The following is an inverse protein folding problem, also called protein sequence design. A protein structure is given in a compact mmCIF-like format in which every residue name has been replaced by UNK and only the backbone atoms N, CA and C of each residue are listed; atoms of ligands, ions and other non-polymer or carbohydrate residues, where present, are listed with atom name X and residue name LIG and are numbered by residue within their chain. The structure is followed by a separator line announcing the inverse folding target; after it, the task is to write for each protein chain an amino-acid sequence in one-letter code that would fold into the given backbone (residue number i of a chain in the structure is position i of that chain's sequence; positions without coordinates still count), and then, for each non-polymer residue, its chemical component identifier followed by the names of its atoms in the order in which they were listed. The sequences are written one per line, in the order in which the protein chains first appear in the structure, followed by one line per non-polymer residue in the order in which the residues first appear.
data_IF_289799616127
#
_entry.id   IF_289799616127
#
_cell.length_a   1.000
_cell.length_b   1.000
_cell.length_c   1.000
_cell.angle_alpha   90.00
_cell.angle_beta   90.00
_cell.angle_gamma   90.00
#
_symmetry.space_group_name_H-M   'P 1'
#
loop_
_entity.id
_entity.type
_entity.pdbx_description
1 polymer ?
#
# COMPACT_ATOMS: atom_id res chain seq x y z
N UNK A 1 -0.96 16.40 2.01
CA UNK A 1 -1.75 15.06 1.63
C UNK A 1 -1.02 14.07 1.79
N UNK A 2 -0.14 14.41 0.56
CA UNK A 2 0.87 12.92 0.18
C UNK A 2 1.55 12.49 1.43
N UNK A 3 2.30 12.91 2.51
CA UNK A 3 2.99 12.64 3.56
C UNK A 3 1.52 11.66 4.46
N UNK A 4 0.57 11.71 4.41
CA UNK A 4 -0.54 11.36 5.06
C UNK A 4 -0.96 10.17 4.51
N UNK A 5 -1.14 9.75 2.77
CA UNK A 5 -1.16 8.52 2.49
C UNK A 5 -0.08 7.86 2.46
N UNK A 6 1.58 8.34 2.47
CA UNK A 6 2.08 7.54 2.54
C UNK A 6 2.76 6.72 3.96
N UNK A 7 2.24 7.42 4.65
CA UNK A 7 2.51 6.98 6.15
C UNK A 7 1.01 5.88 6.56
N UNK A 8 0.02 6.41 5.98
CA UNK A 8 -0.78 5.16 5.78
C UNK A 8 -0.62 3.89 4.90
N UNK A 9 0.07 3.63 4.06
CA UNK A 9 0.28 2.64 3.37
C UNK A 9 0.97 1.82 3.98
N UNK A 10 2.48 2.75 4.62
CA UNK A 10 3.47 1.65 5.63
C UNK A 10 2.47 1.05 6.90
N UNK A 11 1.92 1.78 7.17
CA UNK A 11 0.62 1.35 8.31
C UNK A 11 0.38 0.05 7.64
N UNK A 12 -1.04 0.70 6.58
CA UNK A 12 -1.42 -1.06 6.21
C UNK A 12 0.01 -2.31 5.59
N UNK A 13 0.67 -1.90 5.21
CA UNK A 13 1.57 -3.15 4.85
C UNK A 13 2.40 -3.92 6.50
N UNK A 14 2.61 -3.34 7.65
CA UNK A 14 2.45 -3.29 8.71
C UNK A 14 1.30 -4.66 9.23
N UNK A 15 0.21 -3.84 9.09
CA UNK A 15 -0.76 -4.65 9.52
C UNK A 15 -1.23 -5.72 8.65
N UNK A 16 -0.80 -5.49 7.53
CA UNK A 16 -0.89 -6.86 6.47
C UNK A 16 0.26 -8.12 6.70
N UNK A 17 1.26 -7.64 7.67
CA UNK A 17 2.63 -8.62 8.01
C UNK A 17 2.00 -9.23 9.41
N UNK A 18 1.33 -8.11 9.98
CA UNK A 18 1.09 -8.81 11.30
C UNK A 18 -0.34 -10.44 11.20
N UNK A 19 -1.33 -9.78 9.93
CA UNK A 19 -1.95 -10.95 9.63
C UNK A 19 -1.46 -11.88 9.36
N UNK A 20 -0.42 -11.74 8.45
CA UNK A 20 0.06 -12.91 7.71
C UNK A 20 1.12 -13.84 8.83
N UNK A 21 1.61 -13.05 9.51
CA UNK A 21 2.05 -14.11 10.58
C UNK A 21 1.18 -14.99 11.61
N UNK A 22 0.20 -14.19 11.80
CA UNK A 22 -1.36 -14.84 12.60
C UNK A 22 -1.86 -15.91 11.84
N UNK A 23 -1.86 -15.82 10.81
CA UNK A 23 -2.45 -16.64 9.92
C UNK A 23 -1.28 -17.93 9.71
N UNK A 24 -0.27 -17.87 9.43
CA UNK A 24 0.62 -19.24 9.40
C UNK A 24 0.77 -19.38 10.73
N UNK A 25 0.57 -19.01 12.04
CA UNK A 25 0.20 -19.51 13.64
C UNK A 25 -0.71 -20.29 13.72
N UNK A 26 -1.89 -20.32 13.05
CA UNK A 26 -2.83 -21.05 12.93
C UNK A 26 -2.98 -21.82 11.90
N UNK A 27 -2.00 -21.98 10.79
CA UNK A 27 -2.09 -22.95 9.49
C UNK A 27 -1.12 -23.89 10.53
N UNK A 28 -0.03 -23.71 11.16
CA UNK A 28 0.77 -24.58 11.87
C UNK A 28 -0.45 -25.57 13.44
N UNK A 29 -0.72 -24.28 13.54
CA UNK A 29 -2.21 -25.41 14.88
C UNK A 29 -2.95 -26.44 14.16
N UNK A 30 -3.66 -26.11 13.01
CA UNK A 30 -4.68 -26.67 12.42
C UNK A 30 -3.79 -28.15 12.27
N UNK A 31 -2.67 -28.41 11.34
CA UNK A 31 -1.94 -29.32 11.11
C UNK A 31 -1.42 -30.23 12.38
N UNK A 32 -0.94 -29.79 13.52
CA UNK A 32 -1.33 -30.71 14.80
C UNK A 32 -2.65 -30.85 15.57
N UNK A 33 -3.55 -30.02 14.98
CA UNK A 33 -4.61 -30.62 15.39
C UNK A 33 -5.95 -31.56 15.16
N UNK A 34 -5.12 -31.51 13.38
CA UNK A 34 -5.53 -33.00 12.73
C UNK A 34 -5.14 -34.11 13.03
N UNK A 35 -3.67 -34.02 13.46
CA UNK A 35 -3.13 -35.08 14.29
C UNK A 35 -3.79 -36.07 14.92
N UNK A 36 -4.00 -34.97 16.34
CA UNK A 36 -4.77 -35.18 17.34
C UNK A 36 -5.95 -35.84 17.45
N UNK A 37 -6.73 -34.53 16.70
CA UNK A 37 -8.51 -35.05 16.34
C UNK A 37 -8.35 -36.72 15.82
N UNK A 38 -7.64 -36.86 15.02
CA UNK A 38 -7.07 -38.15 14.08
C UNK A 38 -6.87 -39.57 15.41
N UNK A 39 -6.05 -39.30 16.24
CA UNK A 39 -5.41 -39.91 17.45
C UNK A 39 -6.76 -40.38 18.12
N UNK A 40 -7.37 -39.33 18.65
CA UNK A 40 -8.61 -39.55 19.83
C UNK A 40 -9.83 -40.08 19.34
N UNK A 41 -10.09 -39.70 17.50
CA UNK A 41 -10.86 -40.33 16.76
C UNK A 41 -10.71 -42.40 16.97
N UNK A 42 -9.58 -42.43 16.62
CA UNK A 42 -8.58 -43.63 16.33
C UNK A 42 -9.16 -44.57 18.30
N UNK A 43 -8.65 -43.95 18.98
CA UNK A 43 -8.64 -44.28 20.69
C UNK A 43 -9.87 -44.83 21.19
N UNK A 44 -10.78 -43.36 21.12
CA UNK A 44 -12.28 -43.48 20.96
C UNK A 44 -13.36 -44.12 20.44
N UNK A 45 -12.86 -44.73 19.28
CA UNK A 45 -13.17 -46.23 18.53
C UNK A 45 -13.01 -47.33 18.88
N UNK A 46 -11.18 -47.64 18.99
CA UNK A 46 -11.39 -48.61 19.67
C UNK A 46 -11.89 -48.61 21.32
N UNK A 47 -11.54 -47.98 22.33
CA UNK A 47 -12.48 -48.24 23.78
C UNK A 47 -13.97 -48.91 23.56
N UNK A 48 -15.04 -48.20 22.25
CA UNK A 48 -16.05 -48.72 22.12
C UNK A 48 -16.30 -49.91 21.73
N UNK A 49 -15.58 -50.35 20.23
CA UNK A 49 -15.24 -51.95 20.19
C UNK A 49 -15.23 -52.90 21.15
N UNK A 50 -13.98 -52.33 22.14
CA UNK A 50 -13.55 -53.12 23.46
C UNK A 50 -14.41 -53.57 24.41
N UNK A 51 -15.15 -52.33 24.68
CA UNK A 51 -16.25 -52.33 25.67
C UNK A 51 -17.79 -52.84 24.97
N UNK A 52 -17.84 -53.00 23.27
CA UNK A 52 -18.72 -53.50 23.15
C UNK A 52 -18.70 -55.29 22.94
N UNK A 53 -17.18 -55.99 22.75
CA UNK A 53 -17.24 -57.29 22.72
C UNK A 53 -17.43 -58.06 23.90
N UNK A 54 -17.11 -57.01 25.64
CA UNK A 54 -17.02 -57.68 26.52
C UNK A 54 -18.31 -57.70 27.04
N UNK A 55 -19.35 -56.78 26.47
CA UNK A 55 -20.85 -56.63 26.89
C UNK A 55 -21.67 -57.53 26.06
N UNK A 56 -21.34 -57.94 24.93
CA UNK A 56 -21.70 -59.33 24.17
C UNK A 56 -21.23 -60.36 24.82
N UNK A 57 -20.44 -60.83 25.24
CA UNK A 57 -19.57 -62.00 25.78
C UNK A 57 -20.64 -62.15 27.23
N UNK A 58 -20.56 -61.16 28.11
CA UNK A 58 -21.51 -61.48 29.27
C UNK A 58 -22.95 -61.31 29.11
N UNK A 59 -23.40 -60.85 27.69
CA UNK A 59 -25.02 -60.70 27.46
C UNK A 59 -25.17 -62.00 26.69
N UNK A 60 -26.53 -62.52 26.90
CA UNK A 60 -27.35 -63.79 26.25
C UNK A 60 -27.44 -63.74 24.51
N UNK A 61 -27.43 -64.67 23.87
CA UNK A 61 -27.80 -64.87 22.53
C UNK A 61 -28.19 -63.80 21.51
N UNK A 62 -29.28 -63.08 21.86
CA UNK A 62 -30.49 -62.66 21.54
C UNK A 62 -29.11 -60.96 21.22
N UNK A 63 -28.63 -60.35 22.23
CA UNK A 63 -27.79 -59.48 22.09
C UNK A 63 -26.62 -59.02 21.20
N UNK A 64 -26.14 -60.32 20.73
CA UNK A 64 -24.68 -60.47 20.08
C UNK A 64 -25.43 -59.76 18.73
N UNK A 65 -26.91 -60.49 17.90
CA UNK A 65 -27.17 -60.54 16.74
C UNK A 65 -27.61 -58.43 16.32
N UNK A 66 -28.01 -58.13 17.86
CA UNK A 66 -28.03 -56.55 17.80
C UNK A 66 -26.88 -55.79 17.57
N UNK A 67 -25.47 -56.48 18.20
CA UNK A 67 -24.13 -56.13 18.06
C UNK A 67 -23.48 -55.88 16.71
N UNK A 68 -23.82 -57.44 15.88
CA UNK A 68 -23.35 -57.46 14.69
C UNK A 68 -24.01 -56.35 13.88
N UNK A 69 -25.06 -56.02 14.10
CA UNK A 69 -26.05 -54.95 13.30
C UNK A 69 -25.35 -53.38 13.45
N UNK A 70 -24.97 -53.34 14.50
CA UNK A 70 -24.33 -52.02 15.07
C UNK A 70 -22.86 -51.85 14.37
N UNK A 71 -22.57 -52.53 14.50
CA UNK A 71 -20.97 -52.28 14.04
C UNK A 71 -20.76 -52.07 12.35
N UNK A 72 -21.86 -52.42 11.42
CA UNK A 72 -22.00 -51.91 10.09
C UNK A 72 -22.36 -50.26 9.97
N UNK A 73 -22.06 -49.83 10.77
CA UNK A 73 -22.03 -48.75 10.71
C UNK A 73 -20.66 -47.88 10.01
N UNK A 74 -20.18 -47.45 8.86
CA UNK A 74 -19.19 -47.06 8.01
C UNK A 74 -18.33 -46.37 8.58
N UNK A 75 -16.85 -47.01 9.33
CA UNK A 75 -15.88 -46.24 9.81
C UNK A 75 -15.56 -45.43 8.97
N UNK A 76 -15.32 -45.97 7.88
CA UNK A 76 -14.65 -44.85 6.40
C UNK A 76 -15.57 -43.50 6.48
N UNK A 77 -16.63 -43.61 6.68
CA UNK A 77 -17.44 -42.12 6.96
C UNK A 77 -17.43 -41.01 7.46
N UNK A 78 -17.03 -41.49 8.68
CA UNK A 78 -16.68 -40.57 10.03
C UNK A 78 -14.90 -40.01 9.87
N UNK A 79 -14.15 -40.72 9.62
CA UNK A 79 -13.12 -40.35 9.43
C UNK A 79 -12.76 -39.45 7.94
N UNK A 80 -13.72 -39.64 6.87
CA UNK A 80 -13.19 -38.59 6.18
C UNK A 80 -14.02 -37.58 6.37
N UNK A 81 -15.27 -37.15 7.00
CA UNK A 81 -16.09 -36.04 7.66
C UNK A 81 -14.78 -35.10 8.51
N UNK A 82 -14.45 -35.51 9.45
CA UNK A 82 -13.43 -34.98 10.32
C UNK A 82 -11.81 -34.58 9.11
N UNK A 83 -11.38 -35.31 8.21
CA UNK A 83 -10.32 -35.26 7.59
C UNK A 83 -10.83 -33.81 6.51
N UNK A 84 -12.49 -34.05 5.81
CA UNK A 84 -12.89 -32.65 5.22
C UNK A 84 -13.13 -31.49 6.08
N UNK A 85 -13.38 -31.60 7.42
CA UNK A 85 -13.64 -29.90 7.79
C UNK A 85 -12.58 -29.42 7.84
N UNK A 86 -11.19 -30.56 8.81
CA UNK A 86 -9.46 -29.61 8.99
C UNK A 86 -9.62 -28.95 7.22
N UNK A 87 -9.27 -29.96 6.39
CA UNK A 87 -9.18 -29.41 4.99
C UNK A 87 -10.06 -28.37 4.26
N UNK A 88 -11.38 -28.25 4.58
CA UNK A 88 -12.15 -27.16 4.35
C UNK A 88 -11.61 -25.68 4.78
N UNK A 89 -10.99 -26.03 6.40
CA UNK A 89 -10.68 -25.07 7.02
C UNK A 89 -9.48 -24.73 7.14
N UNK A 90 -8.64 -25.07 6.52
CA UNK A 90 -7.03 -25.16 5.93
C UNK A 90 -7.11 -24.56 4.45
N UNK A 91 -7.98 -24.72 3.56
CA UNK A 91 -7.88 -24.32 2.14
C UNK A 91 -8.14 -22.72 2.58
N UNK A 92 -9.45 -22.50 3.41
CA UNK A 92 -10.23 -21.25 3.83
C UNK A 92 -8.98 -20.40 4.20
N UNK A 93 -8.28 -20.64 5.05
CA UNK A 93 -6.71 -20.18 5.94
C UNK A 93 -5.71 -19.64 4.62
N UNK A 94 -5.34 -20.71 3.40
CA UNK A 94 -4.73 -21.07 2.62
C UNK A 94 -4.92 -19.46 2.04
N UNK A 95 -6.48 -19.73 1.00
CA UNK A 95 -6.81 -18.64 0.41
C UNK A 95 -6.99 -17.40 1.04
N UNK A 96 -7.26 -16.68 2.61
CA UNK A 96 -7.22 -15.72 3.27
C UNK A 96 -5.17 -15.29 3.13
N UNK A 97 -4.09 -16.40 3.60
CA UNK A 97 -2.86 -16.27 3.70
C UNK A 97 -2.57 -15.67 1.87
N UNK A 98 -3.04 -16.25 0.73
CA UNK A 98 -2.80 -15.47 -0.54
C UNK A 98 -3.14 -14.32 -0.80
N UNK A 99 -4.22 -14.12 -0.75
CA UNK A 99 -4.84 -12.63 -0.83
C UNK A 99 -4.15 -11.51 0.09
N UNK A 100 -4.09 -12.01 1.31
CA UNK A 100 -3.26 -11.18 1.95
C UNK A 100 -1.15 -11.04 1.56
N UNK A 101 -1.13 -11.88 1.16
CA UNK A 101 0.13 -11.79 0.47
C UNK A 101 0.05 -10.99 -0.71
N UNK A 102 -0.92 -11.13 -1.55
CA UNK A 102 -1.18 -10.32 -2.82
C UNK A 102 -1.28 -8.94 -2.63
N UNK A 103 -1.93 -8.62 -1.75
CA UNK A 103 -2.47 -7.17 -1.33
C UNK A 103 -0.92 -7.06 -0.34
N UNK A 104 -0.08 -7.32 0.28
CA UNK A 104 1.29 -7.07 0.55
C UNK A 104 2.34 -6.92 -0.22
N UNK A 105 2.21 -7.76 -1.51
CA UNK A 105 2.62 -7.17 -2.74
C UNK A 105 2.14 -5.58 -3.54
N UNK A 106 1.58 -5.44 -3.70
CA UNK A 106 0.21 -4.54 -4.04
C UNK A 106 0.91 -3.36 -3.16
N UNK A 107 0.53 -3.26 -2.01
CA UNK A 107 1.14 -2.11 -0.92
C UNK A 107 2.07 -2.05 -0.98
N UNK A 108 3.44 -2.55 -1.11
CA UNK A 108 5.08 -2.95 -1.39
C UNK A 108 5.05 -1.82 -2.62
N UNK A 109 4.13 -1.92 -3.80
CA UNK A 109 4.78 -1.18 -4.92
C UNK A 109 4.15 0.09 -4.82
N UNK A 110 2.74 0.09 -4.33
CA UNK A 110 2.10 1.44 -3.82
C UNK A 110 3.13 2.77 -3.31
N UNK A 111 4.04 1.79 -2.13
CA UNK A 111 5.11 2.27 -1.66
C UNK A 111 5.88 3.14 -2.17
N UNK A 112 6.65 1.88 -2.87
CA UNK A 112 7.84 2.27 -4.11
C UNK A 112 7.00 3.50 -5.26
N UNK A 113 6.15 3.73 -5.66
CA UNK A 113 5.39 4.38 -6.65
C UNK A 113 5.24 5.39 -6.02
N UNK A 114 4.97 5.81 -4.86
CA UNK A 114 5.22 6.95 -3.69
C UNK A 114 6.58 7.67 -3.51
N UNK A 115 7.94 7.07 -3.15
CA UNK A 115 9.21 6.97 -3.73
C UNK A 115 9.26 8.17 -4.55
N UNK A 116 8.79 7.08 -5.52
CA UNK A 116 9.32 7.89 -7.16
C UNK A 116 8.15 9.46 -7.10
N UNK A 117 6.91 9.75 -7.01
CA UNK A 117 6.32 10.48 -6.77
C UNK A 117 7.47 11.54 -6.01
N UNK A 118 7.63 11.52 -4.72
CA UNK A 118 8.12 12.36 -3.99
C UNK A 118 9.48 12.95 -4.64
N UNK A 119 10.06 11.97 -5.28
CA UNK A 119 11.52 12.17 -5.88
C UNK A 119 11.02 14.05 -7.18
N UNK A 120 10.00 13.39 -7.69
CA UNK A 120 9.46 14.22 -8.81
C UNK A 120 8.94 15.41 -8.19
N UNK A 121 8.25 15.32 -6.92
CA UNK A 121 7.65 16.61 -6.34
C UNK A 121 9.00 17.61 -5.90
N UNK A 122 10.10 16.64 -5.40
CA UNK A 122 11.56 17.30 -4.75
C UNK A 122 12.27 18.15 -6.10
N UNK A 123 12.08 17.39 -7.54
CA UNK A 123 12.58 18.06 -8.23
C UNK A 123 11.85 19.02 -8.94
N UNK A 124 9.91 19.12 -8.71
CA UNK A 124 9.28 20.04 -9.75
C UNK A 124 9.46 21.29 -8.80
N UNK A 125 9.60 21.07 -7.18
CA UNK A 125 9.88 22.34 -6.77
C UNK A 125 11.38 23.76 -6.86
N UNK A 126 12.39 22.92 -6.98
CA UNK A 126 13.25 22.86 -7.70
C UNK A 126 13.25 24.07 -8.66
N UNK A 127 12.51 23.68 -10.04
CA UNK A 127 12.14 23.76 -11.01
C UNK A 127 11.37 25.12 -11.00
N UNK A 128 10.22 25.25 -10.34
CA UNK A 128 9.24 26.25 -9.90
C UNK A 128 10.11 27.64 -9.28
N UNK A 129 10.99 27.17 -8.23
CA UNK A 129 11.71 28.09 -7.97
C UNK A 129 12.78 28.68 -8.54
N UNK A 130 13.56 28.17 -9.52
CA UNK A 130 14.29 28.72 -10.78
C UNK A 130 13.15 29.45 -11.91
N UNK A 131 12.22 29.35 -11.87
CA UNK A 131 10.93 30.02 -13.22
C UNK A 131 10.79 31.05 -12.09
N UNK A 132 10.28 31.28 -10.74
CA UNK A 132 10.22 32.33 -10.23
C UNK A 132 11.71 33.17 -10.37
N UNK A 133 12.63 32.83 -10.13
CA UNK A 133 14.13 33.57 -10.18
C UNK A 133 13.76 33.93 -11.63
N UNK A 134 13.64 33.35 -12.33
CA UNK A 134 13.95 33.75 -13.75
C UNK A 134 13.28 34.94 -14.40
N UNK A 135 11.89 34.94 -14.12
CA UNK A 135 10.43 35.69 -13.93
C UNK A 135 10.59 37.11 -13.45
N UNK A 136 11.33 36.79 -12.03
CA UNK A 136 11.77 38.33 -11.42
C UNK A 136 13.15 38.92 -12.28
N UNK A 137 13.92 38.33 -12.26
CA UNK A 137 15.09 38.86 -13.47
C UNK A 137 14.70 39.80 -14.89
N UNK A 138 13.72 38.94 -14.94
CA UNK A 138 12.99 39.52 -16.70
C UNK A 138 11.88 40.66 -16.52
N UNK A 139 11.53 40.66 -15.46
CA UNK A 139 10.98 41.75 -15.03
C UNK A 139 11.81 42.76 -14.61
N UNK A 140 12.79 42.70 -13.52
CA UNK A 140 13.88 43.76 -12.83
C UNK A 140 14.54 44.49 -14.45
N UNK A 141 14.73 43.31 -16.01
CA UNK A 141 15.16 43.98 -16.51
C UNK A 141 14.37 44.64 -17.67
N UNK A 142 12.92 44.21 -17.88
CA UNK A 142 12.12 45.44 -18.25
C UNK A 142 12.29 46.77 -17.66
N UNK A 143 12.06 46.81 -16.28
CA UNK A 143 12.25 47.59 -15.69
C UNK A 143 13.46 48.68 -15.84
N UNK A 144 14.68 48.15 -16.17
CA UNK A 144 16.07 48.90 -16.21
C UNK A 144 15.95 49.26 -17.74
N UNK A 145 15.11 48.61 -18.79
CA UNK A 145 15.05 49.28 -20.21
C UNK A 145 13.96 50.47 -20.33
N UNK A 146 12.79 50.23 -19.52
CA UNK A 146 12.33 51.91 -19.35
C UNK A 146 13.32 53.07 -18.48
N UNK A 147 14.15 52.74 -17.74
CA UNK A 147 15.41 53.88 -17.32
C UNK A 147 15.51 54.73 -18.55
N UNK A 148 16.51 53.08 -19.07
CA UNK A 148 17.25 53.92 -20.16
C UNK A 148 16.57 54.71 -21.24
N UNK A 149 15.35 54.42 -21.63
CA UNK A 149 14.58 54.90 -22.65
C UNK A 149 14.59 56.12 -22.15
N UNK A 150 13.65 56.52 -21.19
CA UNK A 150 13.65 57.52 -20.28
C UNK A 150 14.79 58.73 -20.70
N UNK A 151 15.77 58.30 -19.61
CA UNK A 151 17.65 58.83 -19.85
C UNK A 151 17.41 59.13 -21.64
N UNK A 152 17.16 58.76 -22.20
CA UNK A 152 17.73 58.88 -23.57
C UNK A 152 16.81 60.37 -24.18
N UNK A 153 15.26 60.34 -23.72
CA UNK A 153 14.17 60.75 -24.35
C UNK A 153 14.92 62.23 -23.84
N UNK A 154 15.49 62.50 -22.25
CA UNK A 154 15.63 63.37 -21.73
C UNK A 154 17.01 64.51 -22.19
N UNK A 155 17.63 63.38 -22.68
CA UNK A 155 19.14 63.57 -23.66
C UNK A 155 19.11 64.29 -24.58
N UNK A 156 17.90 63.66 -25.53
CA UNK A 156 16.89 64.42 -26.96
C UNK A 156 17.23 66.14 -26.67
N UNK A 157 16.35 65.73 -25.79
CA UNK A 157 15.41 67.56 -25.50
C UNK A 157 16.45 68.22 -25.07
N UNK A 158 17.26 67.89 -24.26
CA UNK A 158 18.38 68.92 -23.79
C UNK A 158 19.16 69.48 -24.72
N UNK A 159 19.77 68.61 -25.70
CA UNK A 159 20.42 68.44 -26.90
C UNK A 159 19.67 69.41 -27.54
N UNK A 160 18.33 69.36 -28.20
CA UNK A 160 17.94 70.03 -28.67
C UNK A 160 17.51 71.73 -28.18
N UNK A 161 17.68 71.88 -26.88
CA UNK A 161 17.02 73.00 -26.19
C UNK A 161 18.65 73.99 -26.52
N UNK A 162 19.95 73.04 -26.26
CA UNK A 162 21.25 73.61 -25.87
C UNK A 162 21.10 74.40 -27.33
N UNK A 163 20.49 73.58 -28.68
CA UNK A 163 21.10 73.91 -29.82
C UNK A 163 19.95 75.21 -30.11
N UNK A 164 18.95 75.20 -29.77
CA UNK A 164 18.24 76.02 -30.09
C UNK A 164 18.41 77.40 -29.02
N UNK A 165 19.19 77.42 -28.10
CA UNK A 165 19.64 78.76 -26.82
C UNK A 165 21.44 79.02 -27.69
N UNK A 166 21.85 78.09 -28.38
CA UNK A 166 23.28 78.71 -29.30
C UNK A 166 22.96 79.41 -30.67
N UNK A 167 21.63 78.69 -31.33
CA UNK A 167 21.25 79.56 -32.21
C UNK A 167 20.50 80.64 -32.02
N UNK A 168 19.84 80.67 -31.11
CA UNK A 168 19.20 82.11 -30.59
C UNK A 168 20.31 83.46 -29.65
N UNK A 169 21.86 82.19 -29.41
CA UNK A 169 22.87 83.38 -28.98
C UNK A 169 23.72 84.38 -30.47
N UNK A 170 23.99 83.29 -31.34
CA UNK A 170 24.34 83.53 -32.53
C UNK A 170 23.63 84.47 -33.46
N UNK A 171 21.93 84.55 -33.79
CA UNK A 171 21.34 85.31 -34.10
C UNK A 171 21.38 86.78 -33.68
N UNK A 172 21.13 87.01 -31.81
CA UNK A 172 21.20 88.28 -31.34
C UNK A 172 22.88 88.60 -31.29
N UNK A 173 23.60 88.04 -31.57
CA UNK A 173 24.68 88.64 -31.85
C UNK A 173 25.21 88.97 -33.34
N UNK A 174 24.84 88.87 -34.10
CA UNK A 174 24.46 89.18 -35.45
C UNK A 174 23.98 90.09 -35.69
N UNK A 175 22.56 90.88 -35.32
CA UNK A 175 21.84 91.90 -35.21
C UNK A 175 22.59 93.07 -34.44
N UNK A 176 23.37 93.09 -33.67
CA UNK A 176 24.38 94.63 -33.05
C UNK A 176 25.27 94.72 -34.04
#
# INVERSE_FOLDING_TARGET
MFQTVYRQQLLMLEKLHLRKNKLDKKLKYIKSWRKVSSIIFVATFAAVLICSVVAAAMAAPPVAAALAAATSIPIGSMGKWIDSLWKNYESALKGQKEVIGSMQVGTYVAIKDLDNIRVLIDRLEIEIESLLDNASFAIEQEAVKIAIEEIKKNWDRDIRRARTVVLQRIIKHTNN
#
